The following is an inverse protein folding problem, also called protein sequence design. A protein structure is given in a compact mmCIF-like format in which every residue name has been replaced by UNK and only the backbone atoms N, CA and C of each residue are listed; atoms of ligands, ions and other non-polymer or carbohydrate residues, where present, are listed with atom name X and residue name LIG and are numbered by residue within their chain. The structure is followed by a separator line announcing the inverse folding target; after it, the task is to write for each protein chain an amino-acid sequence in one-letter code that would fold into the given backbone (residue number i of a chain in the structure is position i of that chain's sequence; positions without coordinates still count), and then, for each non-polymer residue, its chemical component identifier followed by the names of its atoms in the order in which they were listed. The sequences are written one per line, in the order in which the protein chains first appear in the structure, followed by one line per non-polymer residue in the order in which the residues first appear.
data_IF_882992808218
#
_entry.id   IF_882992808218
#
_cell.length_a   1.000
_cell.length_b   1.000
_cell.length_c   1.000
_cell.angle_alpha   90.00
_cell.angle_beta   90.00
_cell.angle_gamma   90.00
#
_symmetry.space_group_name_H-M   'P 1'
#
loop_
_entity.id
_entity.type
_entity.pdbx_description
1 polymer ?
#
# COMPACT_ATOMS: atom_id res chain seq x y z
N UNK A 1 26.37 25.28 -12.92
CA UNK A 1 26.79 23.78 -13.39
C UNK A 1 26.27 22.89 -12.00
N UNK A 2 25.07 23.39 -11.65
CA UNK A 2 24.62 22.31 -10.53
C UNK A 2 23.21 21.45 -10.81
N UNK A 3 22.71 21.29 -12.30
CA UNK A 3 21.30 20.80 -12.71
C UNK A 3 22.26 19.69 -13.01
N UNK A 4 23.06 19.29 -13.63
CA UNK A 4 23.66 17.87 -13.79
C UNK A 4 23.22 16.69 -12.47
N UNK A 5 24.11 17.62 -11.48
CA UNK A 5 24.54 16.01 -10.05
C UNK A 5 23.04 15.34 -9.95
N UNK A 6 21.99 16.86 -9.97
CA UNK A 6 20.74 16.55 -9.34
C UNK A 6 19.89 15.57 -10.05
N UNK A 7 19.95 15.63 -11.32
CA UNK A 7 19.39 15.09 -12.46
C UNK A 7 20.09 13.76 -12.45
N UNK A 8 21.25 14.00 -12.48
CA UNK A 8 21.78 12.53 -12.48
C UNK A 8 21.73 11.31 -11.15
N UNK A 9 21.71 11.96 -10.14
CA UNK A 9 20.80 11.38 -9.13
C UNK A 9 19.55 11.07 -8.95
N UNK A 10 18.79 11.90 -9.48
CA UNK A 10 17.29 11.73 -9.52
C UNK A 10 16.80 10.24 -10.25
N UNK A 11 18.34 10.32 -11.54
CA UNK A 11 17.90 9.52 -12.55
C UNK A 11 18.09 7.90 -12.19
N UNK A 12 19.52 8.12 -10.99
CA UNK A 12 20.02 6.53 -10.58
C UNK A 12 18.63 5.94 -9.53
N UNK A 13 18.11 7.27 -8.88
CA UNK A 13 16.64 6.71 -7.80
C UNK A 13 16.08 6.33 -8.36
N UNK A 14 15.66 6.34 -10.06
CA UNK A 14 14.12 6.23 -10.53
C UNK A 14 13.78 4.77 -10.31
N UNK A 15 14.64 3.65 -10.24
CA UNK A 15 14.44 2.27 -9.81
C UNK A 15 13.83 2.10 -8.57
N UNK A 16 14.45 3.08 -7.42
CA UNK A 16 13.79 2.93 -6.34
C UNK A 16 12.79 3.24 -6.15
N UNK A 17 12.25 4.20 -6.94
CA UNK A 17 10.50 4.69 -7.27
C UNK A 17 9.68 3.39 -7.58
N UNK A 18 10.34 2.78 -7.89
CA UNK A 18 9.17 1.10 -8.29
C UNK A 18 8.95 0.51 -7.21
N UNK A 19 9.65 0.47 -6.33
CA UNK A 19 9.27 -0.35 -5.00
C UNK A 19 8.11 0.40 -4.80
N UNK A 20 8.07 1.39 -4.29
CA UNK A 20 6.72 1.90 -3.95
C UNK A 20 5.24 1.83 -4.33
N UNK A 21 5.48 1.03 -5.85
CA UNK A 21 4.51 0.58 -6.63
C UNK A 21 4.68 -0.91 -6.43
N UNK A 22 5.34 -1.60 -5.97
CA UNK A 22 5.46 -3.01 -5.41
C UNK A 22 4.51 -3.06 -4.32
N UNK A 23 5.08 -2.33 -3.53
CA UNK A 23 4.11 -1.95 -2.22
C UNK A 23 3.05 -1.80 -1.90
N UNK A 24 2.68 -0.87 -2.83
CA UNK A 24 1.16 -0.42 -3.12
C UNK A 24 0.56 -1.50 -3.74
N UNK A 25 1.08 -2.35 -4.68
CA UNK A 25 0.10 -3.62 -5.07
C UNK A 25 0.17 -4.82 -4.51
N UNK A 26 1.51 -5.22 -3.59
CA UNK A 26 0.78 -5.90 -2.32
C UNK A 26 -0.35 -5.84 -1.41
N UNK A 27 -0.13 -4.56 -1.10
CA UNK A 27 -1.53 -4.05 0.03
C UNK A 27 -2.93 -4.18 -1.32
N UNK A 28 -2.87 -3.62 -2.37
CA UNK A 28 -3.99 -4.27 -3.21
C UNK A 28 -4.74 -5.58 -3.68
N UNK A 29 -3.27 -6.58 -3.47
CA UNK A 29 -3.76 -8.14 -3.99
C UNK A 29 -4.47 -8.40 -2.12
N UNK A 30 -3.85 -8.11 -0.96
CA UNK A 30 -4.53 -8.38 0.63
C UNK A 30 -5.38 -8.07 0.67
N UNK A 31 -6.04 -6.35 -0.34
CA UNK A 31 -7.14 -6.06 -0.03
C UNK A 31 -8.04 -7.03 -0.78
N UNK A 32 -8.20 -7.29 -2.57
CA UNK A 32 -8.60 -8.20 -2.60
C UNK A 32 -8.91 -9.41 -2.65
N UNK A 33 -7.89 -9.95 -1.82
CA UNK A 33 -7.85 -11.33 -1.28
C UNK A 33 -9.53 -11.48 0.15
N UNK A 34 -9.16 -10.22 0.86
CA UNK A 34 -9.90 -10.21 2.28
C UNK A 34 -11.22 -9.69 1.58
N UNK A 35 -11.48 -8.78 0.48
CA UNK A 35 -12.78 -8.94 -0.31
C UNK A 35 -13.92 -10.03 -0.73
N UNK A 36 -12.55 -11.10 -1.68
CA UNK A 36 -13.03 -12.23 -1.78
C UNK A 36 -13.53 -13.27 -0.52
N UNK A 37 -12.77 -13.27 0.13
CA UNK A 37 -12.97 -13.70 1.70
C UNK A 37 -14.83 -13.11 2.07
N UNK A 38 -14.52 -12.06 1.86
CA UNK A 38 -15.76 -11.52 2.65
C UNK A 38 -17.23 -11.91 2.01
N UNK A 39 -16.96 -11.45 0.52
CA UNK A 39 -17.94 -11.78 -0.13
C UNK A 39 -18.49 -13.68 -0.08
N UNK A 40 -17.16 -14.50 0.07
CA UNK A 40 -17.36 -15.80 0.28
C UNK A 40 -18.27 -16.19 1.33
N UNK A 41 -17.92 -15.87 2.26
CA UNK A 41 -18.65 -15.98 3.64
C UNK A 41 -20.20 -15.50 3.64
N UNK A 42 -20.34 -14.49 3.19
CA UNK A 42 -21.59 -13.71 3.00
C UNK A 42 -22.27 -15.09 2.33
N UNK A 43 -22.07 -15.67 1.29
CA UNK A 43 -22.52 -16.56 0.47
C UNK A 43 -22.58 -18.20 1.09
N UNK A 44 -22.05 -17.85 2.07
CA UNK A 44 -22.33 -19.22 2.66
C UNK A 44 -21.05 -20.42 2.25
N UNK A 45 -19.66 -19.76 1.43
CA UNK A 45 -19.09 -20.88 0.75
C UNK A 45 -17.98 -20.36 1.80
N UNK A 46 -17.32 -21.13 2.76
CA UNK A 46 -16.27 -21.74 3.30
C UNK A 46 -15.41 -22.05 1.98
N UNK A 47 -14.86 -20.78 1.30
CA UNK A 47 -14.22 -20.57 0.55
C UNK A 47 -12.76 -20.43 1.68
N UNK A 48 -11.62 -21.71 1.73
CA UNK A 48 -9.81 -21.52 2.04
C UNK A 48 -9.20 -20.76 1.88
N UNK A 49 -9.55 -19.66 1.13
CA UNK A 49 -9.31 -18.20 1.00
C UNK A 49 -9.19 -17.48 1.88
N UNK A 50 -8.44 -17.82 3.46
CA UNK A 50 -8.80 -17.19 4.54
C UNK A 50 -7.62 -16.46 4.87
N UNK A 51 -8.13 -14.80 4.56
CA UNK A 51 -7.74 -13.51 4.93
C UNK A 51 -6.97 -13.82 6.46
N UNK A 52 -5.52 -13.40 6.03
CA UNK A 52 -5.03 -14.49 7.35
C UNK A 52 -4.48 -12.96 7.66
N UNK A 53 -4.48 -13.30 9.18
CA UNK A 53 -3.40 -12.29 10.65
C UNK A 53 -1.90 -12.13 9.28
N UNK A 54 -1.35 -12.94 8.49
CA UNK A 54 0.00 -12.66 7.93
C UNK A 54 -0.53 -11.39 6.50
N UNK A 55 -1.14 -11.37 6.50
CA UNK A 55 -2.32 -10.68 4.99
C UNK A 55 -1.92 -9.26 6.16
N UNK A 56 -2.66 -9.16 6.52
CA UNK A 56 -2.62 -7.36 7.59
C UNK A 56 -1.46 -7.28 7.77
N UNK A 57 -0.73 -7.63 8.23
CA UNK A 57 1.03 -8.02 8.86
C UNK A 57 1.74 -7.42 7.94
N UNK A 58 1.77 -8.11 6.80
CA UNK A 58 2.24 -7.40 5.36
C UNK A 58 1.94 -6.27 4.41
N UNK A 59 0.72 -5.96 4.41
CA UNK A 59 0.33 -5.07 4.41
C UNK A 59 0.64 -3.53 5.44
N UNK A 60 0.99 -3.75 7.06
CA UNK A 60 1.54 -3.09 7.63
C UNK A 60 2.74 -2.79 7.14
N UNK A 61 3.70 -3.80 6.63
CA UNK A 61 4.76 -3.85 6.59
C UNK A 61 5.10 -3.29 5.05
N UNK A 62 4.38 -3.03 4.39
CA UNK A 62 4.12 -2.15 3.14
C UNK A 62 4.19 -0.94 2.98
N UNK A 63 3.33 -0.42 4.29
CA UNK A 63 2.73 0.88 4.67
C UNK A 63 3.59 1.40 5.25
N UNK A 64 4.83 0.61 6.32
CA UNK A 64 5.55 1.38 6.95
C UNK A 64 6.95 1.58 5.64
N UNK A 65 7.00 0.98 4.78
CA UNK A 65 7.75 1.17 4.01
C UNK A 65 7.89 2.27 2.85
N UNK A 66 6.08 2.30 2.42
CA UNK A 66 5.53 3.49 1.57
C UNK A 66 6.11 5.27 2.84
N UNK A 67 5.68 4.76 3.99
CA UNK A 67 6.09 5.71 5.19
C UNK A 67 7.55 6.50 4.86
N UNK A 68 8.41 5.96 4.68
CA UNK A 68 9.85 5.45 4.98
C UNK A 68 10.06 6.53 3.61
N UNK A 69 9.65 6.10 2.51
CA UNK A 69 9.44 6.77 1.18
C UNK A 69 9.31 8.17 1.14
N UNK A 70 8.12 8.59 1.63
CA UNK A 70 7.55 9.76 1.81
C UNK A 70 8.34 10.56 2.42
N UNK A 71 9.45 10.02 4.19
CA UNK A 71 10.31 11.08 4.18
C UNK A 71 11.36 11.11 3.47
N UNK A 72 12.02 10.62 3.37
CA UNK A 72 13.07 10.61 2.52
C UNK A 72 12.46 11.03 1.26
N UNK A 73 11.84 11.42 0.46
CA UNK A 73 10.98 12.43 -0.26
C UNK A 73 10.79 13.83 0.45
N UNK A 74 10.70 13.96 1.78
CA UNK A 74 10.59 14.71 2.48
C UNK A 74 11.69 15.82 2.50
N UNK A 75 12.83 15.21 2.15
CA UNK A 75 14.41 15.59 2.30
C UNK A 75 14.58 16.21 1.25
N UNK A 76 14.33 15.64 0.20
CA UNK A 76 14.91 16.17 -1.45
C UNK A 76 14.12 17.17 -1.38
N UNK A 77 12.92 17.45 -1.07
CA UNK A 77 12.05 18.55 -1.36
C UNK A 77 12.56 20.31 -0.47
N UNK A 78 13.21 19.59 0.02
CA UNK A 78 14.25 21.03 0.69
C UNK A 78 15.61 21.34 -0.13
N UNK A 79 15.81 20.38 -0.96
CA UNK A 79 16.56 21.20 -2.55
C UNK A 79 16.08 21.74 -3.23
N UNK A 80 16.03 23.10 -3.57
CA UNK A 80 15.63 24.59 -4.71
C UNK A 80 15.87 23.79 -6.04
N UNK A 81 15.25 22.41 -5.97
CA UNK A 81 15.25 22.03 -7.11
C UNK A 81 13.67 21.37 -8.19
N UNK A 82 13.27 22.34 -9.31
CA UNK A 82 12.25 22.44 -9.90
C UNK A 82 11.73 21.56 -10.17
N UNK A 83 12.51 20.00 -10.63
CA UNK A 83 11.80 18.77 -10.82
C UNK A 83 11.15 18.10 -9.20
N UNK A 84 11.90 18.33 -8.26
CA UNK A 84 11.52 17.72 -6.94
C UNK A 84 10.06 17.27 -6.61
N UNK A 85 9.44 18.58 -6.82
CA UNK A 85 7.69 18.79 -6.81
C UNK A 85 6.86 17.71 -7.20
N UNK A 86 7.41 17.09 -8.60
CA UNK A 86 5.96 16.05 -9.36
C UNK A 86 6.88 14.95 -8.94
N UNK A 87 7.63 14.22 -8.29
CA UNK A 87 8.01 13.35 -7.63
C UNK A 87 7.48 12.99 -6.29
N UNK A 88 7.20 14.23 -5.81
CA UNK A 88 6.29 14.27 -4.23
C UNK A 88 5.34 13.77 -4.41
N UNK A 89 4.23 14.44 -5.34
CA UNK A 89 3.21 14.33 -5.57
C UNK A 89 2.71 13.10 -5.71
N UNK A 90 3.59 12.26 -6.52
CA UNK A 90 3.49 10.49 -7.15
C UNK A 90 3.33 9.88 -6.17
N UNK A 91 4.18 9.68 -5.31
CA UNK A 91 4.94 8.98 -3.67
C UNK A 91 3.26 9.35 -2.48
N UNK A 92 3.29 10.51 -2.22
CA UNK A 92 2.10 10.83 -1.46
C UNK A 92 0.83 10.26 -2.39
N UNK A 93 0.29 10.26 -3.53
CA UNK A 93 -0.69 9.49 -3.66
C UNK A 93 -0.85 8.54 -3.79
N UNK A 94 0.09 7.30 -4.49
CA UNK A 94 0.03 5.88 -3.86
C UNK A 94 0.46 5.57 -2.43
N UNK A 95 0.55 6.60 -1.03
CA UNK A 95 0.30 6.13 0.19
C UNK A 95 -0.97 6.25 0.73
N UNK A 96 -2.21 7.58 -0.02
CA UNK A 96 -2.99 7.34 0.06
C UNK A 96 -3.84 6.35 -0.56
N UNK A 97 -3.62 5.86 -1.71
CA UNK A 97 -3.84 4.87 -2.55
C UNK A 97 -4.06 3.10 -1.41
N UNK A 98 -3.26 3.65 -1.02
CA UNK A 98 -2.41 2.30 -0.49
C UNK A 98 -3.20 2.11 1.41
N UNK A 99 -3.34 3.46 1.87
CA UNK A 99 -4.11 3.30 3.60
C UNK A 99 -5.61 3.00 2.93
N UNK A 100 -6.23 3.88 1.85
CA UNK A 100 -7.59 3.50 1.51
C UNK A 100 -7.67 2.30 1.13
N UNK A 101 -6.85 1.45 0.52
CA UNK A 101 -6.91 0.12 -0.21
C UNK A 101 -7.05 -1.11 1.68
N UNK A 102 -5.82 -0.05 2.53
CA UNK A 102 -5.62 -1.23 3.71
C UNK A 102 -7.22 -1.00 4.80
N UNK A 103 -7.46 0.22 4.76
CA UNK A 103 -8.80 0.45 5.16
C UNK A 103 -9.89 -0.56 4.86
N UNK A 104 -10.08 -0.36 3.63
CA UNK A 104 -11.06 -1.33 3.08
C UNK A 104 -10.88 -2.93 3.42
N UNK A 105 -9.49 -3.57 3.12
CA UNK A 105 -9.14 -4.38 3.84
C UNK A 105 -9.67 -4.91 4.94
N UNK A 106 -9.17 -4.35 6.08
CA UNK A 106 -9.80 -4.17 7.05
C UNK A 106 -11.12 -4.49 8.14
N UNK A 107 -11.74 -3.78 7.22
CA UNK A 107 -13.66 -3.24 6.89
C UNK A 107 -13.76 -4.95 6.53
N UNK A 108 -13.53 -5.25 5.01
CA UNK A 108 -13.54 -6.75 4.69
C UNK A 108 -13.65 -7.65 5.72
N UNK A 109 -12.34 -7.98 6.32
CA UNK A 109 -12.00 -8.79 7.20
C UNK A 109 -12.84 -8.99 8.08
N UNK A 110 -13.03 -7.54 9.17
CA UNK A 110 -13.51 -7.61 10.00
C UNK A 110 -15.12 -8.11 10.01
N UNK A 111 -15.62 -7.95 8.84
CA UNK A 111 -17.17 -7.38 9.04
C UNK A 111 -17.28 -9.22 8.64
N UNK A 112 -16.48 -10.34 7.45
CA UNK A 112 -16.54 -11.25 7.44
C UNK A 112 -16.06 -12.21 8.42
N UNK A 113 -15.70 -11.91 9.10
CA UNK A 113 -15.86 -12.76 10.67
C UNK A 113 -17.20 -12.53 11.43
N UNK A 114 -17.70 -11.51 11.96
CA UNK A 114 -18.67 -11.38 12.34
C UNK A 114 -19.60 -12.30 11.85
N UNK A 115 -19.80 -12.37 10.17
CA UNK A 115 -20.53 -13.21 10.08
C UNK A 115 -20.56 -14.23 10.10
N UNK A 116 -19.15 -15.13 9.61
CA UNK A 116 -19.08 -16.66 10.00
C UNK A 116 -19.36 -16.95 11.98
N UNK A 117 -19.22 -15.87 12.39
CA UNK A 117 -19.69 -16.25 13.79
C UNK A 117 -20.80 -16.42 14.06
N UNK A 118 -22.12 -15.32 13.74
CA UNK A 118 -23.30 -15.54 13.49
C UNK A 118 -23.70 -16.98 12.89
N UNK A 119 -22.97 -17.24 11.90
CA UNK A 119 -23.30 -18.69 11.65
C UNK A 119 -22.71 -20.24 11.91
N UNK A 120 -21.97 -20.00 13.12
CA UNK A 120 -21.54 -21.27 13.72
C UNK A 120 -22.12 -21.22 14.77
N UNK A 121 -23.04 -22.25 14.89
CA UNK A 121 -23.99 -22.67 16.34
C UNK A 121 -23.28 -23.21 17.46
#
# INVERSE_FOLDING_TARGET
MEYSAFNEMMNYYHWDFFVYYILTFIVFINCMKSIIYFYSVKKGKLLKVIASYIDIFISILAGVGLLYGTFFQGILTDIPANNGSQWWSRIFILDIIAFVLFIIQLVSIVKGRTIEKEKSP
#
